data_IF_759912618441
#
_entry.id   IF_759912618441
#
_cell.length_a   1.000
_cell.length_b   1.000
_cell.length_c   1.000
_cell.angle_alpha   90.00
_cell.angle_beta   90.00
_cell.angle_gamma   90.00
#
_symmetry.space_group_name_H-M   'P 1'
#
loop_
_entity.id
_entity.type
_entity.pdbx_description
1 polymer ?
#
# COMPACT_ATOMS: atom_id res chain seq x y z
N UNK A 1 -12.41 36.07 26.30
CA UNK A 1 -13.05 35.57 25.61
C UNK A 1 -12.74 33.76 26.16
N UNK A 2 -13.72 33.12 26.23
CA UNK A 2 -12.89 31.69 26.00
C UNK A 2 -12.18 30.99 24.90
N UNK A 3 -11.55 30.20 25.21
CA UNK A 3 -10.14 29.71 24.12
C UNK A 3 -11.44 28.99 22.56
N UNK A 4 -11.99 28.31 23.34
CA UNK A 4 -13.58 27.79 22.60
C UNK A 4 -14.41 28.92 21.45
N UNK A 5 -14.53 30.02 21.65
CA UNK A 5 -15.21 31.18 21.10
C UNK A 5 -14.29 31.93 20.10
N UNK A 6 -13.42 32.41 20.59
CA UNK A 6 -12.42 32.13 19.94
C UNK A 6 -12.24 31.78 18.51
N UNK A 7 -11.75 30.11 18.70
CA UNK A 7 -11.81 28.94 17.55
C UNK A 7 -13.05 29.59 16.76
N UNK A 8 -13.92 29.79 17.29
CA UNK A 8 -15.75 30.21 16.66
C UNK A 8 -16.04 31.20 15.72
N UNK A 9 -15.04 32.23 15.85
CA UNK A 9 -14.92 33.73 15.84
C UNK A 9 -13.49 33.64 14.36
N UNK A 10 -12.32 32.89 14.69
CA UNK A 10 -11.36 32.00 13.38
C UNK A 10 -12.43 31.78 12.05
N UNK A 11 -12.48 30.83 12.68
CA UNK A 11 -13.68 30.06 11.78
C UNK A 11 -14.30 30.80 11.10
N UNK A 12 -15.37 31.85 11.23
CA UNK A 12 -15.75 32.60 10.69
C UNK A 12 -15.21 33.87 9.63
N UNK A 13 -14.26 34.11 10.33
CA UNK A 13 -13.03 35.02 8.82
C UNK A 13 -12.67 34.27 7.59
N UNK A 14 -12.35 34.81 6.74
CA UNK A 14 -11.04 34.24 5.57
C UNK A 14 -9.66 33.88 6.12
N UNK A 15 -9.28 33.13 5.20
CA UNK A 15 -7.98 32.76 5.31
C UNK A 15 -7.22 33.82 5.90
N UNK A 16 -7.09 35.19 5.06
CA UNK A 16 -6.32 35.83 4.81
C UNK A 16 -6.87 36.95 6.15
N UNK A 17 -7.91 37.32 6.47
CA UNK A 17 -8.28 37.66 8.24
C UNK A 17 -7.77 37.09 9.14
N UNK A 18 -8.01 35.48 9.11
CA UNK A 18 -7.22 34.67 9.87
C UNK A 18 -5.66 34.83 10.21
N UNK A 19 -4.67 35.32 9.15
CA UNK A 19 -3.22 34.96 8.90
C UNK A 19 -2.96 36.05 9.94
N UNK A 20 -3.73 37.53 9.38
CA UNK A 20 -3.44 38.89 10.06
C UNK A 20 -3.85 39.14 11.82
N UNK A 21 -4.66 38.10 12.30
CA UNK A 21 -5.00 37.37 13.32
C UNK A 21 -4.12 37.32 14.35
N UNK A 22 -3.59 35.81 13.56
CA UNK A 22 -2.57 35.03 14.01
C UNK A 22 -0.71 35.73 14.43
N UNK A 23 -1.00 36.63 12.95
CA UNK A 23 0.45 37.67 13.16
C UNK A 23 0.35 38.73 14.25
N UNK A 24 -0.94 39.44 14.75
CA UNK A 24 -0.86 39.89 15.94
C UNK A 24 -1.05 39.26 16.95
N UNK A 25 -2.03 37.93 17.26
CA UNK A 25 -1.66 37.11 18.17
C UNK A 25 0.21 36.80 18.59
N UNK A 26 0.63 36.04 17.68
CA UNK A 26 2.08 35.58 18.22
C UNK A 26 3.24 36.42 17.27
N UNK A 27 3.36 37.29 16.75
CA UNK A 27 4.63 37.98 15.94
C UNK A 27 4.49 37.15 14.86
N UNK A 28 5.45 37.88 14.19
CA UNK A 28 6.33 37.37 13.38
C UNK A 28 6.97 36.37 13.52
N UNK A 29 7.45 35.33 12.58
CA UNK A 29 8.47 34.06 12.72
C UNK A 29 10.08 34.66 12.75
N UNK A 30 10.57 34.38 13.79
CA UNK A 30 12.44 34.52 14.17
C UNK A 30 13.31 34.28 13.23
N UNK A 31 12.72 33.30 11.67
CA UNK A 31 13.58 32.81 11.36
C UNK A 31 13.02 32.14 9.70
N UNK A 32 13.81 31.86 9.31
CA UNK A 32 13.13 31.26 7.91
C UNK A 32 12.77 29.57 7.83
N UNK A 33 11.90 29.06 7.52
CA UNK A 33 11.79 27.28 7.67
C UNK A 33 12.77 26.93 7.20
N UNK A 34 13.57 27.28 6.09
CA UNK A 34 15.14 26.55 5.75
C UNK A 34 16.10 27.57 5.17
N UNK A 35 17.14 26.76 5.67
CA UNK A 35 18.61 28.30 5.41
C UNK A 35 18.71 28.08 3.78
N UNK A 36 19.06 29.21 3.32
CA UNK A 36 18.77 29.88 2.39
C UNK A 36 19.68 28.91 1.16
N UNK A 37 21.17 29.21 1.79
CA UNK A 37 22.21 28.49 1.02
C UNK A 37 21.91 26.68 1.11
N UNK A 38 21.10 26.04 2.15
CA UNK A 38 21.03 24.61 2.24
C UNK A 38 20.14 24.43 1.21
N UNK A 39 18.95 25.13 1.19
CA UNK A 39 18.17 25.06 0.02
C UNK A 39 18.70 25.14 -1.68
N UNK A 40 19.27 26.28 -1.78
CA UNK A 40 19.98 26.24 -3.27
C UNK A 40 20.58 25.16 -3.35
N UNK A 41 21.70 25.10 -2.29
CA UNK A 41 22.65 23.38 -2.95
C UNK A 41 21.74 22.23 -2.85
N UNK A 42 20.63 22.33 -2.43
CA UNK A 42 19.57 21.09 -2.64
C UNK A 42 19.05 20.83 -3.91
N UNK A 43 18.39 22.04 -4.08
CA UNK A 43 18.01 22.91 -5.60
C UNK A 43 18.90 22.12 -7.06
N UNK A 44 19.95 22.49 -6.84
CA UNK A 44 21.43 22.27 -7.28
C UNK A 44 21.82 20.75 -7.35
N UNK A 45 21.57 19.94 -6.27
CA UNK A 45 21.59 18.36 -6.51
C UNK A 45 23.14 17.76 -5.54
N UNK A 46 23.18 19.16 -4.88
CA UNK A 46 24.47 19.24 -4.34
C UNK A 46 24.23 18.50 -2.89
N UNK A 47 23.34 18.14 -2.31
CA UNK A 47 22.40 17.62 -1.14
C UNK A 47 21.67 17.26 -1.00
N UNK A 48 21.40 15.63 -0.48
CA UNK A 48 19.89 15.57 -0.50
C UNK A 48 19.07 16.02 0.16
N UNK A 49 19.39 16.82 1.59
CA UNK A 49 18.47 17.16 2.73
C UNK A 49 18.81 19.08 3.16
N UNK A 50 17.73 19.19 3.24
CA UNK A 50 17.87 21.00 3.27
C UNK A 50 17.65 21.18 4.66
N UNK A 51 18.39 22.42 5.09
CA UNK A 51 18.62 22.30 7.01
C UNK A 51 17.92 23.40 7.09
N UNK A 52 16.73 22.66 8.24
CA UNK A 52 16.10 23.86 8.64
C UNK A 52 16.45 24.97 9.26
N UNK A 53 15.98 26.08 9.53
CA UNK A 53 15.77 27.56 10.26
C UNK A 53 15.43 27.43 11.26
N UNK A 54 15.90 28.05 12.59
CA UNK A 54 15.17 28.09 13.92
C UNK A 54 14.49 29.06 14.17
N UNK A 55 13.02 28.73 13.23
CA UNK A 55 11.71 28.77 13.14
C UNK A 55 10.85 28.43 14.03
N UNK A 56 11.42 26.94 15.05
CA UNK A 56 10.75 25.89 15.96
C UNK A 56 10.12 26.96 17.08
N UNK A 57 8.64 27.12 17.59
CA UNK A 57 7.89 27.30 18.82
C UNK A 57 7.52 26.25 19.34
N UNK A 58 7.53 24.96 19.17
CA UNK A 58 7.23 24.01 19.83
C UNK A 58 6.92 23.77 21.50
N UNK A 59 8.31 24.69 21.86
CA UNK A 59 8.25 24.84 23.44
C UNK A 59 7.44 25.38 24.11
N UNK A 60 6.30 26.24 23.25
CA UNK A 60 5.53 27.32 23.66
C UNK A 60 3.73 26.64 22.84
N UNK A 61 4.21 25.26 22.09
CA UNK A 61 2.99 24.52 22.03
C UNK A 61 2.64 25.12 20.76
N UNK A 62 3.50 25.82 19.81
CA UNK A 62 2.98 26.89 18.42
C UNK A 62 3.68 25.64 17.44
N UNK A 63 2.79 25.76 16.40
CA UNK A 63 2.97 25.17 14.93
C UNK A 63 3.24 26.37 14.57
N UNK A 64 4.01 26.01 13.45
CA UNK A 64 4.81 27.21 12.14
C UNK A 64 4.00 26.61 10.72
N UNK A 65 3.10 27.96 10.31
CA UNK A 65 1.79 27.44 9.01
C UNK A 65 2.88 28.32 8.01
N UNK A 66 2.80 27.88 6.57
CA UNK A 66 3.07 28.71 5.29
C UNK A 66 2.14 28.92 5.03
N UNK A 67 2.42 30.22 4.90
CA UNK A 67 1.25 31.40 4.36
C UNK A 67 0.52 30.82 3.11
N UNK A 68 1.39 30.85 2.40
CA UNK A 68 1.53 29.88 0.64
C UNK A 68 1.02 29.08 0.45
N UNK A 69 0.39 28.05 1.85
CA UNK A 69 -0.10 26.91 1.54
C UNK A 69 -1.51 26.80 0.51
N UNK A 70 -2.52 28.13 0.31
CA UNK A 70 -2.98 28.19 -0.59
C UNK A 70 -3.00 28.58 -2.15
N UNK A 71 -2.23 28.50 -2.22
CA UNK A 71 -1.52 28.81 -3.49
C UNK A 71 -0.43 27.07 -3.71
N UNK A 72 0.20 26.66 -2.85
CA UNK A 72 1.42 25.36 -3.40
C UNK A 72 0.93 24.50 -1.73
N UNK A 73 1.52 23.10 -2.63
CA UNK A 73 0.96 22.49 -1.31
C UNK A 73 2.45 21.87 -1.16
N UNK A 74 2.22 21.66 0.45
CA UNK A 74 3.37 20.64 1.29
C UNK A 74 4.55 21.37 1.06
N UNK A 75 4.50 23.25 1.42
CA UNK A 75 6.08 23.45 1.33
C UNK A 75 6.72 23.29 2.43
N UNK A 76 6.82 22.72 3.47
CA UNK A 76 7.79 21.89 4.25
C UNK A 76 8.52 21.14 4.07
N UNK A 77 7.76 19.89 2.30
CA UNK A 77 8.38 18.69 2.35
C UNK A 77 9.11 19.04 1.14
N UNK A 78 10.50 18.31 1.15
CA UNK A 78 11.49 18.81 -0.07
C UNK A 78 11.10 18.38 -1.32
N UNK A 79 10.54 17.09 -1.36
CA UNK A 79 10.59 16.61 -2.32
C UNK A 79 9.26 17.37 -3.40
N UNK A 80 8.08 17.91 -2.80
CA UNK A 80 7.35 18.72 -3.02
C UNK A 80 7.97 19.80 -3.41
N UNK A 81 8.89 20.46 -2.87
CA UNK A 81 9.76 21.67 -3.39
C UNK A 81 10.37 21.02 -4.49
N UNK A 82 11.16 19.81 -4.62
CA UNK A 82 12.43 19.69 -6.41
C UNK A 82 11.16 19.39 -6.84
N UNK A 83 10.57 18.66 -6.65
CA UNK A 83 9.64 18.45 -8.05
C UNK A 83 8.17 19.74 -8.63
N UNK A 84 8.49 20.54 -7.57
CA UNK A 84 7.51 21.54 -8.20
C UNK A 84 8.58 23.08 -8.40
N UNK A 85 9.92 22.87 -8.16
CA UNK A 85 10.81 23.92 -8.13
C UNK A 85 10.42 25.08 -7.69
N UNK A 86 10.00 25.16 -6.48
CA UNK A 86 9.42 26.00 -5.59
C UNK A 86 10.62 27.17 -5.29
N UNK A 87 10.29 28.14 -5.23
CA UNK A 87 11.14 29.42 -5.28
C UNK A 87 11.75 29.16 -3.45
N UNK A 88 12.34 29.73 -3.04
CA UNK A 88 13.05 29.84 -1.87
C UNK A 88 12.14 31.41 -1.02
N UNK A 89 11.63 32.00 -1.77
CA UNK A 89 10.58 33.40 -1.17
C UNK A 89 9.45 32.83 -0.32
N UNK A 90 9.09 32.15 -0.58
CA UNK A 90 8.11 31.10 0.02
C UNK A 90 8.12 30.20 1.81
N UNK A 91 9.70 30.41 1.74
CA UNK A 91 10.27 29.82 2.84
C UNK A 91 10.61 31.03 4.04
N UNK A 92 10.51 32.08 3.54
CA UNK A 92 11.09 33.84 3.85
C UNK A 92 10.15 33.38 5.62
N UNK A 93 10.77 34.25 6.28
CA UNK A 93 10.32 34.35 8.12
C UNK A 93 8.80 35.23 7.50
N UNK A 94 8.93 36.02 6.65
CA UNK A 94 7.99 37.30 6.36
C UNK A 94 6.48 36.10 5.52
N UNK A 95 6.56 35.13 5.20
CA UNK A 95 5.91 34.27 4.95
C UNK A 95 5.01 33.29 5.40
N UNK A 96 5.76 33.16 6.97
CA UNK A 96 5.29 32.16 8.13
C UNK A 96 4.39 32.40 8.95
N UNK A 97 3.52 32.05 9.68
CA UNK A 97 2.48 32.29 10.79
C UNK A 97 2.89 31.22 12.03
N UNK A 98 2.79 31.58 13.40
CA UNK A 98 2.56 30.86 13.98
C UNK A 98 1.18 30.49 14.65
N UNK A 99 0.96 29.31 14.86
CA UNK A 99 -0.75 28.93 15.14
C UNK A 99 -0.67 27.73 16.50
N UNK A 100 -1.70 27.22 17.04
CA UNK A 100 -1.65 26.21 17.57
C UNK A 100 -2.22 25.52 16.78
N UNK A 101 -2.84 23.86 17.37
CA UNK A 101 -2.67 22.93 16.87
C UNK A 101 -4.65 23.35 16.17
N UNK A 102 -5.27 23.93 16.84
CA UNK A 102 -7.27 23.67 16.59
C UNK A 102 -6.69 25.10 15.75
N UNK A 103 -6.23 26.06 15.84
CA UNK A 103 -5.85 27.46 14.84
C UNK A 103 -5.43 26.64 13.15
N UNK A 104 -4.28 25.98 13.40
CA UNK A 104 -3.92 25.26 12.28
C UNK A 104 -4.80 24.46 11.57
N UNK A 105 -5.41 23.93 11.78
CA UNK A 105 -6.99 22.84 11.54
C UNK A 105 -7.88 23.84 11.12
N UNK A 106 -7.78 25.09 11.80
CA UNK A 106 -8.76 26.26 11.11
C UNK A 106 -8.19 26.75 9.76
N UNK A 107 -7.25 27.03 9.74
CA UNK A 107 -6.36 27.77 8.57
C UNK A 107 -6.68 26.47 6.83
N UNK A 108 -5.94 25.34 7.49
CA UNK A 108 -6.45 23.99 6.47
C UNK A 108 -7.45 23.95 5.75
N UNK A 109 -9.05 24.55 7.27
CA UNK A 109 -10.16 24.08 6.91
C UNK A 109 -10.67 25.44 5.54
N UNK A 110 -10.39 26.73 6.33
CA UNK A 110 -10.63 27.41 5.19
C UNK A 110 -9.38 27.34 3.77
N UNK A 111 -8.38 27.40 3.58
CA UNK A 111 -7.57 26.98 2.39
C UNK A 111 -8.70 25.73 1.88
N UNK A 112 -8.87 25.11 2.42
CA UNK A 112 -9.88 24.16 1.93
C UNK A 112 -11.22 23.84 1.15
N UNK A 113 -12.09 25.44 1.78
CA UNK A 113 -13.00 26.12 1.40
C UNK A 113 -12.97 27.09 0.19
N UNK A 114 -11.73 27.98 0.11
CA UNK A 114 -11.69 29.22 -0.40
C UNK A 114 -10.99 28.50 -1.67
N UNK A 115 -10.31 27.35 -1.70
CA UNK A 115 -9.78 26.77 -3.18
C UNK A 115 -10.33 25.54 -3.97
N UNK A 116 -11.30 25.49 -3.37
CA UNK A 116 -12.32 24.71 -3.96
C UNK A 116 -11.64 22.95 -3.53
N UNK A 117 -10.93 22.49 -2.24
CA UNK A 117 -9.94 21.56 -2.02
C UNK A 117 -9.03 21.20 -2.75
N UNK A 118 -8.69 22.60 -3.70
CA UNK A 118 -7.09 22.05 -4.76
C UNK A 118 -6.27 22.12 -3.23
N UNK A 119 -5.97 22.86 -2.37
CA UNK A 119 -4.78 23.08 -1.47
C UNK A 119 -5.75 22.89 -0.10
N UNK A 120 -4.93 22.92 1.21
CA UNK A 120 -5.27 22.55 2.68
C UNK A 120 -5.91 21.08 2.83
N UNK A 121 -6.55 20.41 2.02
CA UNK A 121 -7.36 19.22 2.27
C UNK A 121 -6.23 18.02 2.80
N UNK A 122 -5.33 18.22 2.91
CA UNK A 122 -4.62 16.78 2.87
C UNK A 122 -3.87 17.06 4.15
N UNK A 123 -3.26 18.32 4.40
CA UNK A 123 -3.31 18.94 5.88
C UNK A 123 -4.60 18.57 7.04
N UNK A 124 -5.59 19.42 6.69
CA UNK A 124 -6.63 18.86 6.97
C UNK A 124 -6.74 17.39 7.40
N UNK A 125 -7.39 16.55 6.47
CA UNK A 125 -7.79 15.53 6.75
C UNK A 125 -6.97 14.18 7.16
N UNK A 126 -5.63 14.33 6.53
CA UNK A 126 -4.54 13.43 7.01
C UNK A 126 -3.97 13.14 8.40
N UNK A 127 -3.48 14.58 8.70
CA UNK A 127 -2.63 15.15 9.97
C UNK A 127 -3.40 15.86 10.68
N UNK A 128 -4.29 17.11 11.01
CA UNK A 128 -4.32 17.75 11.44
C UNK A 128 -6.13 16.97 12.41
N UNK A 129 -6.75 17.09 11.59
CA UNK A 129 -8.10 16.10 12.35
C UNK A 129 -7.88 14.98 12.83
N UNK A 130 -7.09 13.80 12.26
CA UNK A 130 -6.85 12.78 13.39
C UNK A 130 -6.16 13.38 14.61
N UNK A 131 -5.48 14.36 14.40
CA UNK A 131 -4.22 14.54 15.83
C UNK A 131 -5.54 14.92 16.68
N UNK A 132 -6.73 16.20 16.36
CA UNK A 132 -7.21 16.73 17.35
C UNK A 132 -8.69 15.74 18.12
N UNK A 133 -8.95 14.42 16.72
CA UNK A 133 -9.90 13.17 17.17
C UNK A 133 -9.21 12.10 18.17
N UNK A 134 -7.73 12.90 18.09
CA UNK A 134 -6.99 11.24 18.93
C UNK A 134 -6.75 12.14 20.36
N UNK A 135 -6.61 13.46 20.41
CA UNK A 135 -5.94 14.35 21.43
C UNK A 135 -7.18 14.44 22.62
N UNK A 136 -8.40 14.85 21.94
CA UNK A 136 -9.32 15.58 22.47
C UNK A 136 -10.79 15.14 22.43
N UNK A 137 -11.03 13.94 21.42
CA UNK A 137 -11.88 13.03 21.62
C UNK A 137 -11.77 12.12 21.89
N UNK A 138 -10.79 11.25 21.29
CA UNK A 138 -10.45 10.00 22.22
C UNK A 138 -9.71 9.85 23.54
N UNK A 139 -9.24 11.60 23.81
CA UNK A 139 -8.48 11.57 25.40
C UNK A 139 -6.87 11.06 25.32
N UNK A 140 -6.56 10.89 24.45
CA UNK A 140 -4.73 10.55 23.92
C UNK A 140 -4.16 11.87 24.50
N UNK A 141 -3.72 11.42 25.88
CA UNK A 141 -2.67 13.06 25.83
C UNK A 141 -1.28 12.63 24.96
N UNK A 142 -0.57 13.24 24.30
CA UNK A 142 0.42 12.67 23.11
C UNK A 142 2.32 12.66 24.00
N UNK A 143 2.76 11.13 23.52
CA UNK A 143 3.65 11.05 24.61
C UNK A 143 5.20 11.89 23.89
N UNK A 144 5.18 12.87 23.07
CA UNK A 144 6.23 13.36 22.86
C UNK A 144 5.92 14.69 24.10
N UNK A 145 7.14 15.56 24.32
CA UNK A 145 7.53 16.45 25.09
C UNK A 145 6.30 17.77 24.58
N UNK A 146 7.37 18.22 23.50
CA UNK A 146 6.27 19.06 22.17
C UNK A 146 5.35 19.18 22.21
N UNK A 147 4.95 17.78 22.02
CA UNK A 147 3.55 17.45 21.28
C UNK A 147 2.75 17.90 22.43
N UNK A 148 3.01 17.48 24.03
CA UNK A 148 2.51 17.62 24.94
C UNK A 148 2.34 19.06 25.57
N UNK A 149 2.78 20.09 25.24
CA UNK A 149 2.89 21.47 25.00
C UNK A 149 1.49 22.23 23.88
N UNK A 150 1.60 21.58 22.66
CA UNK A 150 0.82 21.90 21.85
C UNK A 150 -0.26 21.52 22.18
N UNK A 151 -0.67 20.39 23.11
CA UNK A 151 -2.19 19.87 23.51
C UNK A 151 -2.65 20.85 24.44
N UNK A 152 -1.62 20.86 25.52
CA UNK A 152 -2.09 22.08 26.51
C UNK A 152 -2.45 23.35 25.64
N UNK A 153 -1.60 23.63 25.13
CA UNK A 153 -2.09 24.90 24.34
C UNK A 153 -3.52 25.39 23.95
N UNK A 154 -3.34 24.27 23.20
CA UNK A 154 -4.96 24.06 22.74
C UNK A 154 -6.40 22.85 23.11
N UNK A 155 -5.65 23.41 24.50
CA UNK A 155 -6.74 22.13 25.03
C UNK A 155 -8.47 22.45 24.72
N UNK A 156 -8.97 21.27 24.32
CA UNK A 156 -10.38 21.25 24.16
C UNK A 156 -11.36 20.34 25.15
N UNK A 157 -12.49 20.35 25.81
CA UNK A 157 -13.28 19.19 26.06
C UNK A 157 -13.68 18.36 24.62
N UNK A 158 -14.46 16.76 24.90
CA UNK A 158 -15.00 16.22 23.81
C UNK A 158 -15.60 16.82 23.05
N UNK A 159 -16.73 17.45 23.69
CA UNK A 159 -17.75 18.51 23.35
C UNK A 159 -17.20 19.36 22.66
N UNK A 160 -16.68 20.29 23.13
CA UNK A 160 -15.99 21.22 22.02
C UNK A 160 -15.02 20.89 20.66
N UNK A 161 -14.11 19.89 21.03
CA UNK A 161 -13.18 19.27 20.04
C UNK A 161 -14.21 18.73 18.69
N UNK A 162 -15.68 17.74 19.09
CA UNK A 162 -16.44 17.53 18.01
C UNK A 162 -17.24 18.70 17.82
N UNK A 163 -17.44 19.46 18.10
CA UNK A 163 -18.50 20.79 17.48
C UNK A 163 -17.58 22.02 16.72
N UNK A 164 -16.17 22.30 17.42
CA UNK A 164 -15.46 22.88 15.90
C UNK A 164 -15.00 22.08 14.73
N UNK A 165 -14.73 20.42 15.21
CA UNK A 165 -14.24 19.52 13.77
C UNK A 165 -15.83 19.85 13.33
N UNK A 166 -17.16 19.52 13.24
CA UNK A 166 -18.29 19.92 12.94
C UNK A 166 -18.29 21.33 12.23
N UNK A 167 -17.62 22.18 12.43
CA UNK A 167 -18.34 23.33 11.79
C UNK A 167 -17.42 23.73 10.69
N UNK A 168 -15.69 22.89 11.09
CA UNK A 168 -15.22 22.56 10.18
C UNK A 168 -15.25 22.07 8.86
N UNK A 169 -15.87 21.02 9.21
CA UNK A 169 -16.03 19.43 7.97
C UNK A 169 -17.42 20.11 7.62
N UNK A 170 -18.04 20.95 7.81
CA UNK A 170 -19.81 21.41 7.68
C UNK A 170 -18.78 22.73 6.32
N UNK A 171 -18.23 23.22 6.56
CA UNK A 171 -17.81 24.43 5.87
C UNK A 171 -17.01 23.95 4.33
N UNK A 172 -16.38 22.67 4.46
CA UNK A 172 -15.44 22.08 3.58
C UNK A 172 -16.29 21.27 2.56
N UNK A 173 -18.32 20.76 2.94
CA UNK A 173 -19.25 20.49 2.51
C UNK A 173 -19.54 18.64 2.55
N UNK A 174 -18.97 18.54 3.81
CA UNK A 174 -18.28 17.43 4.88
C UNK A 174 -19.48 17.11 5.70
N UNK A 175 -20.08 15.90 6.04
CA UNK A 175 -20.90 15.38 7.62
C UNK A 175 -19.74 14.76 8.36
N UNK A 176 -20.13 15.41 9.22
CA UNK A 176 -19.12 15.07 10.99
C UNK A 176 -20.38 14.58 12.33
N UNK A 177 -19.95 13.97 12.93
CA UNK A 177 -20.69 13.34 14.23
C UNK A 177 -21.09 14.90 14.92
N UNK A 178 -22.17 14.95 15.48
CA UNK A 178 -22.73 15.92 16.38
C UNK A 178 -22.35 15.99 18.11
N UNK A 179 -21.96 14.44 18.52
CA UNK A 179 -21.75 14.57 19.65
C UNK A 179 -20.47 13.39 19.70
N UNK A 180 -19.64 13.29 21.03
CA UNK A 180 -18.95 12.27 21.15
C UNK A 180 -19.27 10.94 20.94
N UNK A 181 -20.20 10.60 21.51
CA UNK A 181 -20.92 9.73 21.19
C UNK A 181 -21.25 8.93 19.26
N UNK A 182 -21.69 10.00 19.19
CA UNK A 182 -22.06 9.56 17.17
C UNK A 182 -20.42 9.20 16.86
N UNK A 183 -19.67 10.14 17.10
CA UNK A 183 -18.14 9.64 16.27
C UNK A 183 -17.43 8.31 17.39
N UNK A 184 -17.84 7.56 18.46
CA UNK A 184 -17.31 6.87 18.77
C UNK A 184 -17.95 5.58 18.36
N UNK A 185 -19.23 6.17 17.90
CA UNK A 185 -20.30 4.89 17.28
C UNK A 185 -19.60 4.73 15.94
N UNK A 186 -19.51 5.90 15.01
CA UNK A 186 -19.02 5.67 13.61
C UNK A 186 -17.66 5.20 13.49
N UNK A 187 -16.78 5.79 14.59
CA UNK A 187 -15.40 4.69 14.68
C UNK A 187 -15.04 3.72 14.58
N UNK A 188 -16.00 2.91 15.46
CA UNK A 188 -16.28 1.40 16.00
C UNK A 188 -16.76 0.86 14.40
N UNK A 189 -17.83 1.23 13.64
CA UNK A 189 -18.63 1.05 12.26
C UNK A 189 -17.32 0.81 11.77
N UNK A 190 -16.32 1.94 11.39
CA UNK A 190 -15.32 2.19 10.50
C UNK A 190 -14.61 0.75 10.42
N UNK A 191 -13.96 0.38 11.41
CA UNK A 191 -13.18 -0.28 12.49
C UNK A 191 -13.65 -1.94 11.92
N UNK A 192 -14.97 -2.01 12.13
CA UNK A 192 -15.86 -3.35 11.60
C UNK A 192 -15.69 -3.27 10.34
N UNK A 193 -16.25 -2.12 9.60
CA UNK A 193 -16.19 -2.45 8.28
C UNK A 193 -14.69 -2.99 7.49
N UNK A 194 -13.58 -2.21 8.09
CA UNK A 194 -12.27 -2.47 7.80
C UNK A 194 -11.72 -4.11 8.02
N UNK A 195 -12.27 -4.41 9.38
CA UNK A 195 -11.68 -5.73 9.68
C UNK A 195 -12.10 -6.56 8.50
N UNK A 196 -14.09 -6.28 8.32
CA UNK A 196 -14.61 -7.19 7.37
C UNK A 196 -14.13 -7.36 6.14
N UNK A 197 -13.69 -6.23 5.41
CA UNK A 197 -13.21 -6.52 4.44
C UNK A 197 -11.73 -6.90 3.89
N UNK A 198 -11.11 -7.10 5.15
CA UNK A 198 -9.71 -7.81 5.48
C UNK A 198 -10.04 -9.37 5.15
N UNK A 199 -11.21 -9.63 5.73
CA UNK A 199 -11.57 -11.27 5.82
C UNK A 199 -12.05 -11.91 4.51
N UNK A 200 -12.68 -10.52 3.66
CA UNK A 200 -13.45 -10.75 3.03
C UNK A 200 -12.60 -10.89 1.48
N UNK A 201 -11.59 -9.97 1.70
CA UNK A 201 -10.24 -9.94 0.84
C UNK A 201 -9.62 -11.11 0.76
N UNK A 202 -9.33 -11.93 2.01
CA UNK A 202 -8.71 -13.23 2.44
C UNK A 202 -9.36 -14.21 1.77
N UNK A 203 -10.80 -14.56 1.84
CA UNK A 203 -11.73 -15.31 1.49
C UNK A 203 -11.62 -15.34 -0.05
N UNK A 204 -11.39 -13.88 -0.77
CA UNK A 204 -11.41 -14.30 -2.36
C UNK A 204 -10.40 -14.58 -2.77
N UNK A 205 -8.88 -14.66 -2.06
CA UNK A 205 -7.97 -14.94 -2.27
C UNK A 205 -7.73 -16.17 -2.12
N UNK A 206 -8.33 -17.11 -1.24
CA UNK A 206 -8.11 -18.29 -0.76
C UNK A 206 -9.51 -19.13 -2.14
N UNK A 207 -10.51 -18.85 -2.13
CA UNK A 207 -11.14 -18.81 -3.46
C UNK A 207 -10.36 -19.30 -4.91
N UNK A 208 -10.23 -17.91 -5.55
CA UNK A 208 -8.61 -17.98 -6.44
C UNK A 208 -7.91 -18.90 -6.62
N UNK A 209 -7.23 -18.99 -5.12
CA UNK A 209 -6.07 -20.11 -5.09
C UNK A 209 -6.66 -21.17 -5.37
N UNK A 210 -7.76 -21.49 -4.87
CA UNK A 210 -8.63 -23.23 -4.96
C UNK A 210 -8.92 -23.33 -6.28
N UNK A 211 -9.36 -22.15 -7.06
CA UNK A 211 -10.09 -22.44 -8.55
C UNK A 211 -8.76 -22.43 -9.35
N UNK A 212 -7.64 -21.58 -9.50
CA UNK A 212 -6.42 -21.56 -10.02
C UNK A 212 -5.54 -23.00 -9.93
N UNK A 213 -5.86 -24.11 -8.56
CA UNK A 213 -5.33 -25.31 -8.35
C UNK A 213 -5.99 -25.89 -9.08
N UNK A 214 -7.65 -26.15 -9.50
CA UNK A 214 -8.42 -26.85 -10.34
C UNK A 214 -8.20 -26.89 -11.66
N UNK A 215 -7.90 -25.68 -12.45
CA UNK A 215 -7.79 -25.35 -13.75
C UNK A 215 -6.37 -25.79 -13.84
N UNK A 216 -5.48 -25.69 -12.80
CA UNK A 216 -3.92 -26.65 -13.01
C UNK A 216 -3.86 -28.19 -13.92
N UNK A 217 -5.17 -28.27 -12.77
CA UNK A 217 -5.16 -29.96 -12.46
C UNK A 217 -5.46 -30.24 -13.93
N UNK A 218 -7.13 -29.41 -14.33
CA UNK A 218 -7.46 -29.73 -15.47
C UNK A 218 -6.43 -29.67 -16.52
N UNK A 219 -5.96 -28.72 -17.13
CA UNK A 219 -4.91 -28.01 -17.95
C UNK A 219 -3.27 -29.65 -18.15
N UNK A 220 -3.29 -30.05 -17.14
CA UNK A 220 -2.27 -31.03 -17.00
C UNK A 220 -2.58 -31.99 -17.27
N UNK A 221 -3.82 -32.41 -16.94
CA UNK A 221 -4.66 -33.78 -17.73
C UNK A 221 -5.06 -33.93 -18.85
N UNK A 222 -5.46 -32.58 -19.50
CA UNK A 222 -5.75 -32.32 -21.12
C UNK A 222 -3.96 -32.62 -22.18
N UNK A 223 -2.86 -32.10 -21.25
CA UNK A 223 -1.57 -32.14 -21.55
C UNK A 223 -1.32 -33.29 -21.60
N UNK A 224 -1.17 -34.36 -20.96
CA UNK A 224 -1.08 -35.76 -20.37
C UNK A 224 -1.98 -36.37 -21.73
N UNK A 225 -3.10 -36.13 -22.08
CA UNK A 225 -3.44 -36.40 -23.14
C UNK A 225 -3.62 -35.93 -24.34
N UNK A 226 -3.34 -35.19 -24.46
CA UNK A 226 -2.76 -34.72 -25.68
C UNK A 226 -1.53 -35.16 -25.95
N UNK A 227 -0.42 -35.17 -24.96
CA UNK A 227 0.82 -35.94 -25.28
C UNK A 227 1.25 -37.42 -25.72
N UNK A 228 -0.17 -37.95 -24.97
CA UNK A 228 -0.71 -39.63 -25.39
C UNK A 228 -0.94 -39.80 -26.73
N UNK A 229 -1.60 -38.70 -27.28
CA UNK A 229 -2.63 -39.13 -28.35
C UNK A 229 -1.46 -38.62 -29.72
N UNK A 230 -0.40 -37.98 -29.37
CA UNK A 230 0.79 -38.06 -30.44
C UNK A 230 1.66 -38.78 -30.31
N UNK A 231 1.86 -39.54 -29.09
CA UNK A 231 2.45 -40.73 -28.87
C UNK A 231 2.14 -41.76 -29.49
N UNK A 232 0.94 -42.11 -29.36
CA UNK A 232 0.23 -43.18 -30.53
C UNK A 232 -0.11 -43.21 -31.57
N UNK A 233 0.48 -41.77 -32.14
CA UNK A 233 0.62 -41.43 -33.87
C UNK A 233 1.80 -42.13 -34.08
N UNK A 234 2.90 -41.65 -33.46
CA UNK A 234 3.91 -42.48 -33.66
C UNK A 234 3.86 -43.70 -33.61
N UNK A 235 3.25 -44.41 -32.54
CA UNK A 235 3.88 -45.76 -31.48
C UNK A 235 2.30 -46.45 -31.48
N UNK A 236 1.52 -46.70 -32.34
CA UNK A 236 0.30 -47.01 -32.26
C UNK A 236 0.00 -48.30 -32.03
N UNK A 237 0.71 -49.35 -31.99
CA UNK A 237 0.81 -50.77 -31.33
C UNK A 237 0.99 -50.74 -30.09
N UNK A 238 1.54 -49.37 -29.53
CA UNK A 238 1.37 -49.22 -28.13
C UNK A 238 0.22 -49.01 -27.45
N UNK A 239 -0.58 -48.95 -27.78
CA UNK A 239 -2.30 -48.52 -27.65
C UNK A 239 -2.34 -49.39 -26.78
N UNK A 240 -2.50 -50.65 -27.49
CA UNK A 240 -2.87 -52.04 -26.63
C UNK A 240 -2.10 -52.83 -25.79
N UNK A 241 -1.00 -52.15 -25.01
CA UNK A 241 -0.11 -52.61 -24.49
C UNK A 241 -0.30 -52.12 -23.13
N UNK A 242 -1.21 -51.27 -22.99
CA UNK A 242 -1.04 -49.89 -21.92
C UNK A 242 0.21 -48.92 -21.55
N UNK A 243 1.05 -48.71 -22.49
CA UNK A 243 2.46 -47.99 -22.69
C UNK A 243 1.47 -46.84 -23.22
N UNK A 244 2.10 -45.38 -22.03
CA UNK A 244 1.82 -44.25 -22.51
C UNK A 244 2.77 -43.48 -22.83
N UNK A 245 2.51 -42.08 -23.05
CA UNK A 245 4.00 -41.16 -23.41
C UNK A 245 4.63 -40.78 -22.28
N UNK A 246 4.33 -40.51 -21.01
CA UNK A 246 4.40 -40.15 -19.92
C UNK A 246 4.83 -41.80 -18.79
N UNK A 247 4.53 -42.62 -19.49
CA UNK A 247 5.21 -43.90 -18.80
C UNK A 247 6.63 -44.31 -18.64
N UNK A 248 6.73 -44.52 -16.89
CA UNK A 248 8.07 -44.50 -16.62
C UNK A 248 8.99 -45.52 -17.53
N UNK A 249 10.78 -45.02 -17.16
CA UNK A 249 11.71 -45.83 -17.76
C UNK A 249 11.89 -47.43 -17.24
N UNK A 250 11.46 -47.66 -15.88
CA UNK A 250 11.02 -48.98 -15.57
C UNK A 250 9.99 -49.71 -15.99
N UNK A 251 8.90 -48.94 -16.60
CA UNK A 251 7.56 -50.15 -17.23
C UNK A 251 8.67 -50.51 -18.47
N UNK A 252 9.52 -49.20 -19.35
CA UNK A 252 9.51 -49.66 -20.62
C UNK A 252 10.74 -50.92 -20.25
N UNK A 253 11.57 -50.82 -19.66
CA UNK A 253 12.46 -51.68 -19.46
C UNK A 253 12.11 -53.13 -18.85
N UNK A 254 10.77 -53.00 -18.08
CA UNK A 254 10.55 -54.22 -17.36
C UNK A 254 9.37 -55.04 -19.00
N UNK A 255 8.85 -54.07 -20.06
CA UNK A 255 8.27 -54.83 -20.92
C UNK A 255 9.11 -55.55 -22.21
N UNK A 256 10.80 -54.33 -22.10
CA UNK A 256 11.56 -55.30 -22.80
C UNK A 256 12.60 -56.22 -22.30
N UNK A 257 12.03 -56.23 -21.02
CA UNK A 257 12.80 -57.93 -20.09
C UNK A 257 11.73 -58.91 -20.64
N UNK A 258 10.34 -58.35 -20.40
CA UNK A 258 9.46 -59.40 -20.55
C UNK A 258 9.55 -60.71 -22.19
N UNK A 259 9.38 -58.81 -23.29
CA UNK A 259 9.29 -59.41 -24.83
C UNK A 259 10.85 -60.51 -25.54
N UNK A 260 12.15 -59.70 -25.11
CA UNK A 260 13.07 -60.06 -25.49
C UNK A 260 14.15 -60.25 -25.01
N UNK A 261 14.81 -59.48 -23.55
CA UNK A 261 15.50 -60.30 -22.85
C UNK A 261 15.64 -61.02 -21.54
N UNK A 262 14.55 -61.36 -21.40
CA UNK A 262 14.17 -62.36 -20.35
C UNK A 262 15.11 -63.93 -20.46
N UNK A 263 15.55 -64.42 -21.07
CA UNK A 263 16.13 -65.28 -21.28
C UNK A 263 18.13 -65.10 -21.21
N UNK A 264 18.27 -63.55 -21.91
CA UNK A 264 19.87 -62.66 -21.31
C UNK A 264 19.94 -61.96 -19.98
N UNK A 265 19.16 -62.02 -19.19
CA UNK A 265 19.43 -61.01 -18.32
C UNK A 265 18.59 -62.03 -16.35
N UNK A 266 19.27 -62.09 -15.52
CA UNK A 266 18.56 -63.11 -14.63
C UNK A 266 17.48 -62.35 -13.83
N UNK A 267 17.11 -61.03 -13.94
CA UNK A 267 16.40 -60.25 -13.38
C UNK A 267 15.86 -59.02 -14.55
N UNK A 268 14.36 -58.27 -14.54
CA UNK A 268 14.40 -56.95 -14.70
C UNK A 268 15.12 -55.31 -13.93
N UNK A 269 15.80 -55.90 -12.71
CA UNK A 269 16.55 -54.76 -12.13
C UNK A 269 18.14 -54.73 -12.57
N UNK A 270 18.54 -56.30 -12.99
CA UNK A 270 19.82 -56.30 -14.18
C UNK A 270 19.89 -55.83 -15.54
N UNK A 271 18.50 -55.74 -16.29
CA UNK A 271 18.05 -54.95 -17.15
C UNK A 271 18.68 -53.72 -16.95
N UNK A 272 17.97 -53.22 -16.02
CA UNK A 272 17.23 -51.75 -16.03
C UNK A 272 18.80 -51.45 -15.63
N UNK A 273 19.75 -51.97 -14.85
CA UNK A 273 20.97 -51.42 -14.30
C UNK A 273 22.18 -51.47 -15.78
N UNK A 274 21.58 -52.29 -16.63
CA UNK A 274 22.52 -52.51 -17.78
C UNK A 274 22.10 -51.50 -18.61
N UNK A 275 20.82 -51.01 -19.09
CA UNK A 275 20.33 -50.53 -19.80
C UNK A 275 20.63 -49.03 -19.88
N UNK A 276 20.66 -48.49 -17.83
CA UNK A 276 20.79 -46.99 -17.64
C UNK A 276 21.56 -46.09 -18.79
N UNK A 277 22.82 -46.26 -19.37
CA UNK A 277 23.61 -45.19 -20.18
C UNK A 277 22.29 -44.86 -21.85
N UNK A 278 21.01 -45.49 -21.96
CA UNK A 278 20.09 -45.84 -22.82
C UNK A 278 19.71 -44.66 -22.81
N UNK A 279 19.73 -44.16 -23.75
CA UNK A 279 18.13 -42.78 -23.49
C UNK A 279 16.58 -43.14 -23.73
N UNK A 280 16.05 -43.21 -22.94
CA UNK A 280 14.69 -43.59 -22.96
C UNK A 280 13.87 -43.76 -24.54
N UNK A 281 14.06 -42.52 -25.45
CA UNK A 281 13.71 -42.81 -26.73
C UNK A 281 14.24 -44.01 -27.77
N UNK A 282 15.49 -44.43 -27.25
CA UNK A 282 15.82 -45.37 -27.94
C UNK A 282 15.18 -46.36 -27.07
N UNK A 283 14.75 -46.51 -26.20
CA UNK A 283 13.96 -47.20 -24.99
C UNK A 283 12.71 -48.18 -26.04
N UNK A 284 12.28 -47.34 -26.47
CA UNK A 284 10.70 -46.85 -26.62
C UNK A 284 10.90 -47.70 -28.44
N UNK A 285 11.57 -46.91 -28.82
CA UNK A 285 12.17 -47.32 -30.13
C UNK A 285 12.29 -48.89 -30.75
N UNK A 286 13.32 -49.40 -29.47
CA UNK A 286 13.43 -50.86 -29.85
C UNK A 286 12.03 -51.68 -29.25
N UNK A 287 11.42 -51.09 -28.30
CA UNK A 287 10.09 -51.79 -27.49
C UNK A 287 9.43 -51.68 -28.82
N UNK A 288 8.91 -50.83 -29.70
CA UNK A 288 8.24 -50.91 -30.34
C UNK A 288 8.10 -51.62 -31.48
N UNK A 289 9.72 -51.91 -31.99
CA UNK A 289 9.80 -52.63 -32.68
C UNK A 289 9.52 -54.24 -32.79
N UNK A 290 9.81 -54.58 -31.17
CA UNK A 290 9.45 -56.23 -30.92
C UNK A 290 8.32 -56.15 -31.02
N UNK A 291 7.87 -54.88 -30.43
CA UNK A 291 6.01 -55.90 -30.36
C UNK A 291 5.30 -55.40 -31.73
N UNK A 292 5.58 -54.78 -32.51
CA UNK A 292 5.43 -54.70 -34.25
C UNK A 292 5.86 -55.97 -34.71
N UNK A 293 7.16 -56.39 -34.65
CA UNK A 293 7.20 -57.74 -35.08
C UNK A 293 6.55 -58.77 -34.79
N UNK A 294 6.34 -58.85 -33.81
CA UNK A 294 5.55 -59.78 -32.80
C UNK A 294 4.22 -59.88 -33.21
N UNK A 295 3.45 -58.18 -33.69
CA UNK A 295 2.24 -58.66 -34.32
C UNK A 295 2.08 -59.10 -35.90
N UNK A 296 3.19 -58.11 -36.16
CA UNK A 296 2.99 -59.62 -37.87
C UNK A 296 3.62 -60.59 -38.27
N UNK A 297 3.88 -61.15 -37.31
CA UNK A 297 4.01 -62.58 -37.53
C UNK A 297 2.69 -63.42 -36.95
N UNK A 298 1.98 -62.80 -36.54
CA UNK A 298 0.70 -63.34 -36.15
C UNK A 298 -0.65 -63.25 -37.06
N UNK A 299 -0.50 -62.31 -38.07
CA UNK A 299 -0.97 -62.16 -39.55
C UNK A 299 -1.20 -63.74 -40.22
#
# INVERSE_FOLDING_TARGET
MGIYKEYEDLLSKTYAEVILFLLQKYGSAQDDFFREKSYQRFMNGEIKRITKGKYSRTSEGLYCHHIDENAYLNLSNQFFIEENQLSFEFQKKERLVYCDLIEHNILHALITQETSQEYGYLGYDLFLKPMIEEWFIDEKIPKLEWMKNCYHKSFLIPEEAVNILNKMEKKIGRIYPNTPLEYHEEKERRREEFKQSIIDKEKRLEQEYIERQKQLKISQKEWRKEDNERFYRDYPNFKDTGMQFHSPRLKIVALLYDYKYKETYKSKKELDSAMKPIIRDKLVEELYEIISNVEEGKR
#
